data_IF_715981032207
#
_entry.id   IF_715981032207
#
_cell.length_a   1.000
_cell.length_b   1.000
_cell.length_c   1.000
_cell.angle_alpha   90.00
_cell.angle_beta   90.00
_cell.angle_gamma   90.00
#
_symmetry.space_group_name_H-M   'P 1'
#
loop_
_entity.id
_entity.type
_entity.pdbx_description
1 polymer ?
#
# COMPACT_ATOMS: atom_id res chain seq x y z
N UNK A 1 18.62 -14.83 -13.80
CA UNK A 1 17.65 -14.07 -13.02
C UNK A 1 17.01 -13.22 -14.76
N UNK A 2 15.86 -13.55 -14.61
CA UNK A 2 14.77 -12.78 -15.63
C UNK A 2 15.21 -11.40 -16.03
N UNK A 3 15.31 -10.94 -16.97
CA UNK A 3 15.89 -9.44 -17.10
C UNK A 3 14.59 -8.64 -16.90
N UNK A 4 14.57 -7.78 -15.68
CA UNK A 4 13.21 -7.15 -15.39
C UNK A 4 13.38 -5.80 -16.77
N UNK A 5 12.08 -5.82 -17.62
CA UNK A 5 12.20 -5.07 -18.73
C UNK A 5 11.36 -3.58 -18.04
N UNK A 6 12.19 -2.91 -17.60
CA UNK A 6 11.60 -1.49 -16.99
C UNK A 6 12.39 -0.35 -18.05
N UNK A 7 11.49 0.09 -18.78
CA UNK A 7 11.35 1.47 -19.58
C UNK A 7 11.67 2.98 -19.19
N UNK A 8 12.06 3.49 -20.12
CA UNK A 8 12.36 5.21 -19.51
C UNK A 8 11.24 5.75 -19.25
N UNK A 9 9.80 5.44 -19.92
CA UNK A 9 8.67 5.67 -20.09
C UNK A 9 8.21 5.44 -18.82
N UNK A 10 8.54 4.16 -18.03
CA UNK A 10 8.54 3.96 -16.29
C UNK A 10 8.84 4.79 -15.65
N UNK A 11 10.10 5.09 -15.65
CA UNK A 11 10.88 5.87 -14.79
C UNK A 11 10.42 7.02 -14.88
N UNK A 12 10.32 7.60 -15.61
CA UNK A 12 9.51 8.95 -16.04
C UNK A 12 8.22 9.26 -15.20
N UNK A 13 7.10 8.47 -15.26
CA UNK A 13 6.10 8.23 -14.66
C UNK A 13 5.76 8.43 -13.29
N UNK A 14 7.35 7.43 -13.00
CA UNK A 14 7.72 7.48 -11.60
C UNK A 14 7.98 8.51 -10.79
N UNK A 15 8.57 9.18 -11.25
CA UNK A 15 9.24 10.66 -11.14
C UNK A 15 7.97 11.57 -11.47
N UNK A 16 7.64 11.77 -12.06
CA UNK A 16 5.72 12.89 -12.34
C UNK A 16 4.57 12.09 -11.20
N UNK A 17 4.96 11.43 -10.26
CA UNK A 17 4.07 10.45 -9.37
C UNK A 17 3.98 11.28 -8.15
N UNK A 18 5.19 11.85 -7.77
CA UNK A 18 5.88 12.56 -6.71
C UNK A 18 4.61 13.57 -6.18
N UNK A 19 4.70 13.78 -5.17
CA UNK A 19 3.53 14.42 -4.19
C UNK A 19 4.71 15.97 -3.34
N UNK A 20 5.16 14.69 -2.85
CA UNK A 20 6.28 16.03 -1.86
C UNK A 20 8.07 15.36 -2.23
N UNK A 21 8.69 15.92 -1.57
CA UNK A 21 9.91 15.89 -1.51
C UNK A 21 10.96 16.52 -0.93
N UNK A 22 11.42 16.20 0.42
CA UNK A 22 12.81 16.36 1.56
C UNK A 22 13.68 16.07 1.27
N UNK A 23 14.43 16.29 2.18
CA UNK A 23 15.68 15.99 2.61
C UNK A 23 15.55 14.61 2.84
N UNK A 24 14.60 13.88 3.76
CA UNK A 24 14.36 12.67 4.55
C UNK A 24 13.42 11.90 3.54
N UNK A 25 12.33 12.48 3.30
CA UNK A 25 11.56 11.90 2.20
C UNK A 25 11.38 12.35 1.01
N UNK A 26 10.38 10.81 0.58
CA UNK A 26 9.78 11.13 -0.79
C UNK A 26 8.26 10.50 -0.46
N UNK A 27 7.21 10.89 -0.77
CA UNK A 27 6.30 11.21 -0.93
C UNK A 27 5.59 10.73 -2.50
N UNK A 28 5.31 9.55 -3.06
CA UNK A 28 4.33 9.70 -4.67
C UNK A 28 3.00 9.11 -4.39
N UNK A 29 2.48 9.22 -5.55
CA UNK A 29 1.17 8.53 -5.64
C UNK A 29 1.43 7.43 -6.16
N UNK A 30 1.40 6.22 -5.75
CA UNK A 30 1.31 4.75 -6.56
C UNK A 30 0.17 4.63 -7.54
N UNK A 31 0.23 4.87 -8.23
CA UNK A 31 -0.60 4.26 -9.17
C UNK A 31 -1.79 2.76 -8.93
N UNK A 32 -2.71 2.03 -9.11
CA UNK A 32 -3.32 1.01 -9.11
C UNK A 32 -2.35 0.14 -9.93
N UNK A 33 -2.09 -1.25 -9.83
CA UNK A 33 -2.17 -2.47 -10.95
C UNK A 33 -0.46 -2.38 -10.54
N UNK A 34 0.36 -1.40 -10.32
CA UNK A 34 1.84 -0.95 -9.78
C UNK A 34 2.00 -1.86 -8.44
N UNK A 35 2.91 -2.77 -8.48
CA UNK A 35 3.64 -3.35 -7.18
C UNK A 35 4.53 -2.76 -6.56
N UNK A 36 4.88 -2.51 -5.52
CA UNK A 36 5.80 -2.17 -4.52
C UNK A 36 6.91 -2.93 -4.37
N UNK A 37 6.90 -3.90 -4.56
CA UNK A 37 8.22 -4.82 -4.66
C UNK A 37 7.87 -6.39 -5.29
N UNK A 38 8.94 -6.60 -5.88
CA UNK A 38 8.71 -8.12 -6.66
C UNK A 38 8.73 -9.32 -6.26
N UNK A 39 8.00 -10.25 -6.79
CA UNK A 39 7.60 -11.62 -6.28
C UNK A 39 7.64 -12.17 -7.53
N UNK A 40 7.18 -13.57 -7.17
CA UNK A 40 7.40 -14.55 -7.89
C UNK A 40 6.13 -14.29 -9.55
N UNK A 41 6.71 -14.16 -10.54
CA UNK A 41 5.98 -13.03 -11.64
C UNK A 41 6.25 -12.01 -11.68
N UNK A 42 6.14 -10.95 -10.69
CA UNK A 42 6.42 -9.87 -10.95
C UNK A 42 7.80 -9.00 -10.87
N UNK A 43 8.20 -9.21 -12.39
CA UNK A 43 9.36 -7.87 -12.65
C UNK A 43 9.42 -6.76 -12.40
N UNK A 44 8.19 -5.64 -12.46
CA UNK A 44 7.77 -4.39 -12.92
C UNK A 44 7.75 -4.18 -11.67
N UNK A 45 8.19 -3.49 -10.68
CA UNK A 45 7.38 -3.17 -9.15
C UNK A 45 8.78 -1.66 -9.18
N UNK A 46 8.23 -1.09 -8.01
CA UNK A 46 8.38 0.38 -7.79
C UNK A 46 10.01 0.19 -7.09
N UNK A 47 10.23 -0.72 -6.13
CA UNK A 47 11.37 -0.85 -5.55
C UNK A 47 12.66 -1.13 -6.76
N UNK A 48 12.30 -1.87 -8.24
CA UNK A 48 13.06 -2.17 -8.83
C UNK A 48 13.50 -0.39 -9.79
N UNK A 49 13.15 0.44 -9.59
CA UNK A 49 12.65 1.90 -9.98
C UNK A 49 13.68 2.93 -9.00
N UNK A 50 13.50 2.87 -8.31
CA UNK A 50 13.71 3.54 -6.95
C UNK A 50 15.20 4.56 -6.73
N UNK A 51 16.20 3.36 -8.01
CA UNK A 51 17.14 4.27 -8.49
C UNK A 51 16.85 6.06 -9.13
N UNK A 52 15.89 5.81 -10.04
CA UNK A 52 15.52 6.89 -10.65
C UNK A 52 14.65 8.11 -9.41
N UNK A 53 14.61 7.82 -8.63
CA UNK A 53 14.35 8.91 -7.29
C UNK A 53 15.23 8.96 -6.46
N UNK A 54 16.64 8.82 -7.01
CA UNK A 54 18.11 9.45 -5.95
C UNK A 54 18.25 10.70 -5.96
N UNK A 55 18.25 11.21 -7.13
CA UNK A 55 18.66 12.66 -7.36
C UNK A 55 20.28 13.27 -7.08
N UNK A 56 20.35 13.92 -6.09
CA UNK A 56 21.71 14.20 -5.93
C UNK A 56 21.88 13.58 -4.03
N UNK A 57 21.23 12.66 -3.67
CA UNK A 57 21.49 12.23 -2.63
C UNK A 57 22.49 10.65 -2.74
N UNK A 58 23.40 10.80 -1.90
CA UNK A 58 24.37 9.42 -2.16
C UNK A 58 23.93 8.26 -2.26
N UNK A 59 22.80 8.32 -0.99
CA UNK A 59 21.60 6.83 -0.65
C UNK A 59 20.39 6.66 -1.86
N UNK A 60 19.99 5.41 -2.21
CA UNK A 60 19.15 4.93 -3.12
C UNK A 60 18.26 5.24 -2.04
N UNK A 61 16.77 5.90 -2.17
CA UNK A 61 15.27 5.65 -1.55
C UNK A 61 15.16 4.36 -1.26
N UNK A 62 14.63 4.14 -0.15
CA UNK A 62 14.53 2.59 0.84
C UNK A 62 12.71 2.92 0.87
N UNK A 63 12.37 1.66 0.67
CA UNK A 63 10.71 1.33 1.35
C UNK A 63 10.46 1.47 3.00
N UNK A 64 9.84 1.51 2.95
CA UNK A 64 9.82 1.60 4.37
C UNK A 64 8.15 1.36 4.80
N UNK A 65 6.97 0.53 3.99
CA UNK A 65 6.25 0.09 4.34
C UNK A 65 5.77 0.15 2.74
N UNK A 66 4.70 -0.88 2.48
CA UNK A 66 3.71 -0.96 0.96
C UNK A 66 2.30 -1.09 1.30
N UNK A 67 1.78 -0.90 0.01
CA UNK A 67 0.72 -0.53 -0.25
C UNK A 67 0.52 -1.96 -1.58
N UNK A 68 -0.43 -2.86 -1.56
CA UNK A 68 -0.82 -3.62 -2.43
C UNK A 68 -0.77 -3.16 -3.77
N UNK A 69 -0.87 -4.60 -4.98
CA UNK A 69 -0.87 -3.92 -6.28
C UNK A 69 -1.60 -3.32 -6.79
N UNK A 70 -3.11 -3.74 -6.59
CA UNK A 70 -4.04 -2.72 -6.99
C UNK A 70 -4.07 -1.42 -5.84
N UNK A 71 -4.26 -1.49 -4.88
CA UNK A 71 -4.30 -0.15 -4.01
C UNK A 71 -3.27 0.91 -4.89
N UNK A 72 -3.97 2.02 -4.45
CA UNK A 72 -3.49 3.50 -5.12
C UNK A 72 -3.53 4.28 -3.88
N UNK A 73 -2.08 5.65 -4.12
CA UNK A 73 -2.47 6.96 -2.92
C UNK A 73 -0.77 6.85 -2.56
N UNK A 74 -0.49 6.89 -1.36
CA UNK A 74 0.60 7.71 -0.71
C UNK A 74 1.23 6.40 -0.81
N UNK A 75 2.50 6.66 -1.29
CA UNK A 75 3.47 5.35 -0.79
C UNK A 75 4.56 6.29 -0.42
N UNK A 76 5.41 6.57 0.98
CA UNK A 76 6.19 6.61 1.27
C UNK A 76 7.38 6.09 1.53
N UNK A 77 8.62 6.86 0.82
CA UNK A 77 10.17 6.19 0.63
C UNK A 77 10.83 7.27 1.59
N UNK A 78 11.63 6.45 2.10
CA UNK A 78 12.87 7.36 3.00
C UNK A 78 14.34 7.53 1.98
N UNK A 79 14.74 8.69 2.13
CA UNK A 79 15.74 9.21 1.50
C UNK A 79 16.94 8.95 2.19
N UNK A 80 17.27 8.68 3.48
CA UNK A 80 18.45 7.92 4.17
C UNK A 80 17.89 7.39 5.05
N UNK A 81 19.30 6.05 5.27
CA UNK A 81 19.26 5.44 6.55
C UNK A 81 18.40 5.59 7.80
N UNK A 82 18.67 6.93 7.92
CA UNK A 82 18.24 7.43 9.44
C UNK A 82 16.57 7.66 9.38
N UNK A 83 16.28 7.83 8.54
CA UNK A 83 15.02 8.16 7.95
C UNK A 83 14.14 7.02 7.68
N UNK A 84 14.86 5.97 7.16
CA UNK A 84 14.26 4.55 6.85
C UNK A 84 14.26 3.76 8.40
N UNK A 85 14.73 3.88 9.06
CA UNK A 85 14.82 3.70 10.71
C UNK A 85 13.42 4.05 11.27
N UNK A 86 13.38 5.72 11.40
CA UNK A 86 12.53 6.24 11.98
C UNK A 86 11.19 5.95 11.84
N UNK A 87 10.55 6.00 10.46
CA UNK A 87 9.63 5.64 9.71
C UNK A 87 9.62 4.09 9.27
N UNK A 88 10.07 3.62 9.71
CA UNK A 88 9.82 1.59 9.49
C UNK A 88 9.39 1.46 11.49
N UNK A 89 10.06 2.28 12.22
CA UNK A 89 9.56 2.24 13.61
C UNK A 89 8.31 2.85 13.99
N UNK A 90 8.25 4.07 13.09
CA UNK A 90 6.82 4.90 13.40
C UNK A 90 5.07 3.74 12.52
N UNK A 91 5.33 3.47 11.54
CA UNK A 91 4.70 2.26 10.74
C UNK A 91 4.66 0.48 11.88
N UNK A 92 5.65 0.47 12.43
CA UNK A 92 5.31 -0.81 13.42
C UNK A 92 5.02 -0.65 14.35
N UNK A 93 5.21 0.51 15.13
CA UNK A 93 4.43 0.96 16.38
C UNK A 93 2.68 1.56 16.33
N UNK A 94 2.21 1.36 15.17
CA UNK A 94 0.99 2.45 14.75
C UNK A 94 1.00 4.26 14.60
N UNK A 95 2.37 4.64 14.72
CA UNK A 95 2.26 5.93 15.46
C UNK A 95 1.62 6.84 13.66
N UNK A 96 1.38 5.88 12.85
CA UNK A 96 1.56 6.14 11.56
C UNK A 96 -0.09 6.43 11.15
N UNK A 97 -1.32 7.40 11.06
CA UNK A 97 -2.32 6.82 11.08
C UNK A 97 -2.72 6.38 9.26
N UNK A 98 -3.17 5.60 8.52
CA UNK A 98 -3.63 5.14 7.44
C UNK A 98 -5.04 4.98 7.42
N UNK A 99 -5.33 6.32 6.25
CA UNK A 99 -6.96 6.12 5.77
C UNK A 99 -6.96 5.46 4.23
N UNK A 100 -7.63 4.95 4.13
CA UNK A 100 -8.29 4.68 2.80
C UNK A 100 -9.68 5.02 2.48
N UNK A 101 -9.65 4.86 1.10
CA UNK A 101 -11.27 5.30 0.55
C UNK A 101 -11.51 4.50 -0.55
N UNK A 102 -12.51 3.62 -0.21
CA UNK A 102 -12.84 2.93 -1.17
C UNK A 102 -14.36 2.82 -1.33
N UNK A 103 -15.11 2.15 -2.99
CA UNK A 103 -16.83 2.06 -2.66
C UNK A 103 -16.86 0.80 -2.68
N UNK A 104 -18.15 0.61 -1.85
CA UNK A 104 -18.40 -0.81 -1.90
C UNK A 104 -19.91 -0.87 -2.47
N UNK A 105 -20.00 -1.88 -2.87
CA UNK A 105 -21.49 -2.79 -3.26
C UNK A 105 -22.54 -2.70 -1.49
N UNK A 106 -23.08 -1.98 -2.23
CA UNK A 106 -24.48 -1.60 -0.84
C UNK A 106 -24.18 -0.70 0.08
N UNK A 107 -25.22 -0.96 1.07
CA UNK A 107 -24.47 -0.15 2.19
C UNK A 107 -24.52 -0.63 3.76
N UNK A 108 -23.23 -0.53 4.05
CA UNK A 108 -23.11 -1.37 4.92
C UNK A 108 -24.19 -0.84 6.74
N UNK A 109 -24.28 -2.06 7.84
CA UNK A 109 -24.65 -1.51 8.70
C UNK A 109 -24.13 -1.71 9.66
N UNK A 110 -24.08 -0.79 10.65
CA UNK A 110 -24.58 0.33 11.61
C UNK A 110 -23.19 1.17 10.39
N UNK A 111 -23.67 2.68 10.20
CA UNK A 111 -22.89 3.49 8.97
C UNK A 111 -21.67 4.15 9.05
N UNK A 112 -21.00 3.38 10.77
CA UNK A 112 -19.40 3.32 11.30
C UNK A 112 -19.35 2.21 11.64
N UNK A 113 -17.91 1.64 11.91
CA UNK A 113 -18.48 -0.01 12.69
C UNK A 113 -16.44 -0.44 12.39
N UNK A 114 -16.68 -1.52 13.37
CA UNK A 114 -15.36 -2.15 13.49
C UNK A 114 -15.39 -3.19 13.01
N UNK A 115 -14.50 -4.03 11.67
CA UNK A 115 -14.70 -5.29 11.94
C UNK A 115 -13.13 -6.23 11.79
N UNK A 116 -13.73 -7.14 12.82
CA UNK A 116 -12.19 -8.00 13.80
C UNK A 116 -12.37 -9.82 12.83
N UNK A 117 -11.52 -9.28 11.92
CA UNK A 117 -12.18 -10.55 11.36
C UNK A 117 -10.88 -11.34 11.31
N UNK A 118 -9.70 -12.97 11.25
CA UNK A 118 -8.56 -12.91 11.09
C UNK A 118 -8.65 -13.58 9.93
N UNK A 119 -7.10 -13.23 9.42
CA UNK A 119 -7.17 -13.54 7.50
C UNK A 119 -5.59 -14.75 7.45
N UNK A 120 -6.18 -15.46 6.33
CA UNK A 120 -5.09 -16.34 6.33
C UNK A 120 -5.24 -16.44 4.90
N UNK A 121 -3.52 -16.73 4.49
CA UNK A 121 -3.22 -17.21 3.25
C UNK A 121 -3.27 -18.45 3.11
N UNK A 122 -3.57 -18.84 1.72
CA UNK A 122 -4.11 -20.19 1.57
C UNK A 122 -3.75 -20.14 -0.35
N UNK A 123 -3.01 -21.39 -0.35
CA UNK A 123 -2.59 -21.65 -2.01
C UNK A 123 -4.04 -21.11 -2.78
N UNK A 124 -3.98 -20.89 -3.82
CA UNK A 124 -4.91 -20.75 -5.21
C UNK A 124 -4.20 -21.11 -6.34
N UNK A 125 -5.00 -21.37 -7.67
CA UNK A 125 -4.42 -21.79 -8.96
C UNK A 125 -3.18 -20.81 -9.26
N UNK A 126 -3.64 -19.36 -8.99
CA UNK A 126 -2.72 -18.55 -9.56
C UNK A 126 -2.18 -17.66 -7.95
N UNK A 127 -0.88 -18.04 -7.83
CA UNK A 127 -0.87 -17.79 -6.38
C UNK A 127 -1.44 -17.92 -5.04
N UNK A 128 -1.44 -17.04 -3.81
CA UNK A 128 -1.63 -16.85 -3.00
C UNK A 128 -3.31 -16.15 -2.32
N UNK A 129 -4.09 -16.95 -2.28
CA UNK A 129 -5.27 -15.85 -1.77
C UNK A 129 -5.70 -15.85 0.02
N UNK A 130 -6.04 -14.62 0.12
CA UNK A 130 -6.44 -14.74 1.59
C UNK A 130 -7.91 -14.64 1.61
N UNK A 131 -8.59 -15.09 2.84
CA UNK A 131 -9.50 -15.37 3.13
C UNK A 131 -9.91 -15.48 4.78
N UNK A 132 -11.41 -15.16 5.21
CA UNK A 132 -11.08 -14.85 6.51
C UNK A 132 -11.14 -16.65 7.03
N UNK A 133 -10.23 -16.97 8.34
CA UNK A 133 -10.41 -18.04 8.73
C UNK A 133 -10.38 -18.15 10.14
N UNK A 134 -10.41 -18.51 11.22
CA UNK A 134 -10.74 -18.35 12.63
C UNK A 134 -8.92 -18.74 13.15
N UNK A 135 -8.44 -19.58 12.45
CA UNK A 135 -6.79 -20.07 12.67
C UNK A 135 -6.02 -18.75 12.26
N UNK A 136 -6.87 -17.93 11.07
CA UNK A 136 -5.98 -16.33 10.71
C UNK A 136 -5.23 -15.69 11.76
N UNK A 137 -4.56 -14.44 10.90
CA UNK A 137 -3.94 -13.64 11.71
C UNK A 137 -4.83 -12.55 12.17
N UNK A 138 -4.86 -12.03 13.20
CA UNK A 138 -6.34 -11.14 13.81
C UNK A 138 -5.74 -9.76 12.78
N UNK A 139 -6.68 -9.58 12.23
CA UNK A 139 -7.27 -7.72 11.06
C UNK A 139 -8.36 -7.52 11.60
N UNK A 140 -7.95 -6.01 11.92
CA UNK A 140 -8.87 -4.77 12.00
C UNK A 140 -8.80 -4.07 11.77
N UNK A 141 -10.20 -3.73 10.78
CA UNK A 141 -10.40 -2.23 10.05
C UNK A 141 -11.54 -1.75 10.74
N UNK A 142 -11.25 -0.38 10.89
CA UNK A 142 -12.53 0.40 10.99
C UNK A 142 -12.70 0.99 9.79
N UNK A 143 -13.86 1.25 9.77
CA UNK A 143 -15.15 2.30 9.02
C UNK A 143 -16.58 3.00 9.19
N UNK A 144 -16.21 4.39 8.09
CA UNK A 144 -17.31 5.11 8.04
C UNK A 144 -17.73 5.45 6.92
N UNK A 145 -19.17 5.55 6.53
CA UNK A 145 -19.66 5.79 5.27
C UNK A 145 -19.59 7.29 5.49
N UNK A 146 -18.89 7.49 4.42
CA UNK A 146 -19.08 9.10 3.62
C UNK A 146 -20.23 9.91 3.40
N UNK A 147 -20.60 8.76 1.88
CA UNK A 147 -21.43 9.05 1.24
C UNK A 147 -22.05 7.34 1.00
N UNK A 148 -23.49 7.50 0.34
CA UNK A 148 -23.91 6.51 -0.39
C UNK A 148 -24.49 6.88 -1.53
N UNK A 149 -24.87 5.74 -2.49
CA UNK A 149 -25.56 6.00 -3.95
C UNK A 149 -27.20 4.83 -3.32
N UNK A 150 -28.23 6.12 -3.14
CA UNK A 150 -29.38 5.19 -2.47
C UNK A 150 -28.70 3.81 -1.77
N UNK A 151 -29.24 2.50 -2.21
CA UNK A 151 -28.61 1.46 -1.49
C UNK A 151 -27.90 0.86 -2.24
N UNK A 152 -27.78 1.09 -3.35
CA UNK A 152 -26.49 0.40 -4.82
C UNK A 152 -24.83 0.28 -4.26
N UNK A 153 -24.40 1.52 -3.77
CA UNK A 153 -23.53 1.46 -3.21
C UNK A 153 -22.91 2.28 -2.21
N UNK A 154 -21.69 2.23 -1.41
CA UNK A 154 -21.78 3.15 -0.01
C UNK A 154 -19.71 3.91 -0.42
N UNK A 155 -19.43 4.71 -0.41
CA UNK A 155 -18.29 5.49 -0.38
C UNK A 155 -17.80 5.39 1.27
N UNK A 156 -16.55 4.86 1.43
CA UNK A 156 -16.11 4.53 2.85
C UNK A 156 -14.99 5.13 3.16
N UNK A 157 -14.69 5.73 4.01
CA UNK A 157 -13.04 5.86 4.73
C UNK A 157 -13.10 4.62 5.85
N UNK A 158 -11.46 3.83 5.39
CA UNK A 158 -11.67 2.69 6.09
C UNK A 158 -10.17 3.07 7.06
N UNK A 159 -9.72 2.37 8.10
CA UNK A 159 -8.46 2.54 8.87
C UNK A 159 -8.70 1.48 9.21
N UNK A 160 -7.42 0.70 8.67
CA UNK A 160 -7.19 -0.39 9.28
C UNK A 160 -6.02 -0.19 10.81
N UNK A 161 -6.32 -0.63 11.47
CA UNK A 161 -5.42 -1.05 12.69
C UNK A 161 -4.19 -1.69 12.16
N UNK A 162 -4.24 -2.92 11.84
CA UNK A 162 -3.71 -3.82 11.67
C UNK A 162 -3.09 -3.84 10.06
N UNK A 163 -2.21 -4.39 9.56
CA UNK A 163 -1.84 -4.22 8.35
C UNK A 163 -1.29 -6.04 7.68
N UNK A 164 -2.40 -6.53 7.67
CA UNK A 164 -2.58 -7.84 6.79
C UNK A 164 -2.42 -8.03 5.51
N UNK A 165 -1.66 -8.72 4.55
CA UNK A 165 -1.94 -8.46 3.11
C UNK A 165 -3.12 -8.83 3.23
N UNK A 166 -3.93 -8.09 1.97
CA UNK A 166 -5.47 -7.92 1.42
C UNK A 166 -6.11 -7.54 2.46
N UNK A 167 -5.47 -7.06 3.36
CA UNK A 167 -6.77 -6.91 4.21
C UNK A 167 -7.72 -5.73 3.79
#
# INVERSE_FOLDING_TARGET
KPKINIKDSDLEALRNSILHQDDHVIAINKPAGLAVQGGTGTHKHIDAMLETLQFEKRERPKLVHRLDKDTSGVLILARTTKAATALTQAFKSKDVLKIYWGIVVGVPKPRHGRIDIPLEKRPARKGEKVVADEDGRRAVTYYHIIENAARKAAWLAMMPETGRTHQ
#
